data_IF_209355322802
#
_entry.id   IF_209355322802
#
_cell.length_a   1.000
_cell.length_b   1.000
_cell.length_c   1.000
_cell.angle_alpha   90.00
_cell.angle_beta   90.00
_cell.angle_gamma   90.00
#
_symmetry.space_group_name_H-M   'P 1'
#
loop_
_entity.id
_entity.type
_entity.pdbx_description
1 polymer ?
#
# COMPACT_ATOMS: atom_id res chain seq x y z
N UNK A 1 59.30 -46.33 -8.63
CA UNK A 1 57.80 -46.06 -8.28
C UNK A 1 57.07 -44.68 -7.70
N UNK A 2 56.41 -44.13 -8.84
CA UNK A 2 55.92 -42.64 -9.38
C UNK A 2 55.11 -41.76 -7.61
N UNK A 3 55.27 -41.59 -7.07
CA UNK A 3 54.02 -41.38 -5.76
C UNK A 3 53.61 -39.47 -6.78
N UNK A 4 52.70 -39.19 -6.80
CA UNK A 4 52.09 -38.13 -7.65
C UNK A 4 51.54 -37.73 -6.63
N UNK A 5 51.86 -36.47 -6.40
CA UNK A 5 51.20 -35.06 -5.40
C UNK A 5 49.89 -34.73 -5.82
N UNK A 6 48.86 -34.80 -5.85
CA UNK A 6 48.18 -34.29 -6.24
C UNK A 6 47.61 -33.25 -5.02
N UNK A 7 47.38 -31.67 -5.56
CA UNK A 7 46.98 -30.66 -5.61
C UNK A 7 45.94 -30.26 -5.86
N UNK A 8 45.08 -30.52 -4.90
CA UNK A 8 44.07 -29.76 -4.64
C UNK A 8 43.52 -28.34 -4.64
N UNK A 9 43.78 -27.44 -6.03
CA UNK A 9 43.35 -25.61 -5.61
C UNK A 9 41.60 -25.99 -5.13
N UNK A 10 41.44 -25.16 -4.09
CA UNK A 10 40.12 -25.10 -3.77
C UNK A 10 39.76 -24.04 -4.48
N UNK A 11 39.17 -23.74 -5.70
CA UNK A 11 38.04 -22.84 -6.63
C UNK A 11 37.35 -22.21 -5.69
N UNK A 12 37.77 -20.86 -4.21
CA UNK A 12 36.43 -20.37 -3.93
C UNK A 12 36.02 -19.60 -4.84
N UNK A 13 34.73 -19.99 -5.08
CA UNK A 13 33.94 -19.50 -6.23
C UNK A 13 32.81 -18.71 -5.26
N UNK A 14 33.02 -17.43 -4.76
CA UNK A 14 32.41 -16.75 -4.55
C UNK A 14 31.14 -16.25 -4.88
N UNK A 15 30.43 -17.10 -5.08
CA UNK A 15 28.69 -16.83 -5.66
C UNK A 15 28.44 -15.87 -4.90
N UNK A 16 28.18 -14.48 -5.35
CA UNK A 16 27.92 -13.35 -4.91
C UNK A 16 26.29 -13.76 -5.90
N UNK A 17 25.35 -14.60 -4.71
CA UNK A 17 23.86 -14.36 -4.72
C UNK A 17 23.09 -13.06 -4.76
N UNK A 18 23.41 -12.76 -5.93
CA UNK A 18 22.16 -11.11 -6.19
C UNK A 18 21.38 -12.07 -6.08
N UNK A 19 20.35 -12.05 -4.53
CA UNK A 19 19.17 -12.57 -4.18
C UNK A 19 18.09 -11.50 -4.88
N UNK A 20 17.80 -11.96 -6.64
CA UNK A 20 16.98 -11.38 -7.60
C UNK A 20 15.56 -11.73 -6.62
N UNK A 21 15.11 -11.12 -5.78
CA UNK A 21 13.52 -11.26 -5.17
C UNK A 21 12.20 -11.74 -6.15
N UNK A 22 12.56 -13.43 -6.59
CA UNK A 22 11.54 -13.80 -7.50
C UNK A 22 10.13 -12.92 -7.23
N UNK A 23 9.52 -12.52 -8.16
CA UNK A 23 7.97 -11.82 -8.11
C UNK A 23 7.23 -12.77 -7.25
N UNK A 24 7.10 -12.37 -6.27
CA UNK A 24 5.97 -13.63 -5.21
C UNK A 24 4.83 -14.07 -6.16
N UNK A 25 4.31 -14.87 -5.41
CA UNK A 25 2.78 -15.67 -5.83
C UNK A 25 1.97 -14.92 -6.24
N UNK A 26 1.07 -14.52 -7.71
CA UNK A 26 0.07 -13.78 -7.41
C UNK A 26 -1.24 -14.40 -6.61
N UNK A 27 -1.58 -13.17 -6.67
CA UNK A 27 -3.04 -13.02 -5.85
C UNK A 27 -4.59 -12.14 -6.55
N UNK A 28 -5.84 -13.41 -6.67
CA UNK A 28 -6.44 -13.30 -7.59
C UNK A 28 -7.91 -13.71 -7.00
N UNK A 29 -9.41 -13.17 -6.74
CA UNK A 29 -10.26 -14.51 -6.73
C UNK A 29 -10.87 -13.95 -8.07
N UNK A 30 -11.96 -15.32 -8.31
CA UNK A 30 -12.99 -15.34 -9.03
C UNK A 30 -13.27 -14.19 -9.57
N UNK A 31 -14.04 -12.96 -8.59
CA UNK A 31 -14.81 -11.68 -8.72
C UNK A 31 -13.87 -10.78 -8.78
N UNK A 32 -12.63 -10.89 -8.75
CA UNK A 32 -11.44 -9.88 -8.91
C UNK A 32 -11.38 -9.55 -10.38
N UNK A 33 -11.07 -8.10 -11.27
CA UNK A 33 -10.55 -8.03 -12.33
C UNK A 33 -9.19 -7.92 -12.39
N UNK A 34 -8.62 -7.84 -11.27
CA UNK A 34 -7.19 -7.46 -11.76
C UNK A 34 -6.19 -8.46 -10.55
N UNK A 35 -5.09 -8.62 -10.93
CA UNK A 35 -4.06 -9.46 -10.24
C UNK A 35 -3.32 -8.74 -9.12
N UNK A 36 -2.41 -9.47 -8.02
CA UNK A 36 -1.87 -8.56 -7.11
C UNK A 36 -0.85 -9.38 -7.15
N UNK A 37 0.45 -9.19 -6.27
CA UNK A 37 1.14 -10.04 -6.14
C UNK A 37 2.08 -9.60 -4.74
N UNK A 38 3.08 -10.18 -4.10
CA UNK A 38 4.00 -9.82 -2.95
C UNK A 38 4.29 -8.84 -3.52
N UNK A 39 4.60 -7.42 -2.61
CA UNK A 39 5.24 -6.27 -2.87
C UNK A 39 6.68 -6.39 -2.60
N UNK A 40 7.33 -7.30 -1.17
CA UNK A 40 8.87 -7.59 -1.07
C UNK A 40 8.77 -8.63 0.11
N UNK A 41 7.70 -9.28 -0.07
CA UNK A 41 7.88 -10.57 1.22
C UNK A 41 7.07 -10.11 2.26
N UNK A 42 6.39 -10.82 2.88
CA UNK A 42 6.04 -11.22 4.00
C UNK A 42 6.95 -11.14 5.40
N UNK A 43 6.67 -10.55 6.71
CA UNK A 43 7.60 -11.11 7.53
C UNK A 43 7.51 -12.75 8.33
N UNK A 44 6.33 -13.27 8.48
CA UNK A 44 5.83 -14.71 8.24
C UNK A 44 4.77 -14.91 7.21
N UNK A 45 4.81 -16.40 7.15
CA UNK A 45 3.98 -16.50 6.51
C UNK A 45 2.10 -16.54 6.93
N UNK A 46 2.27 -16.20 8.32
CA UNK A 46 0.54 -16.00 9.02
C UNK A 46 -0.03 -14.68 8.46
N UNK A 47 0.85 -13.64 8.35
CA UNK A 47 0.82 -12.32 7.41
C UNK A 47 -0.39 -12.26 6.53
N UNK A 48 -0.42 -13.27 5.99
CA UNK A 48 -1.29 -13.29 4.46
C UNK A 48 -2.03 -14.71 4.17
N UNK A 49 -3.13 -14.96 4.54
CA UNK A 49 -3.91 -16.07 3.93
C UNK A 49 -5.52 -15.74 3.52
N UNK A 50 -6.21 -16.87 2.43
CA UNK A 50 -7.37 -17.18 2.08
C UNK A 50 -8.15 -17.33 2.92
N UNK A 51 -8.87 -17.04 3.16
CA UNK A 51 -10.41 -17.28 4.39
C UNK A 51 -11.94 -18.21 3.07
N UNK A 52 -11.74 -19.03 3.58
CA UNK A 52 -12.80 -19.53 2.59
C UNK A 52 -14.44 -19.69 3.30
N UNK A 53 -15.41 -19.27 3.07
CA UNK A 53 -16.70 -19.51 3.26
C UNK A 53 -17.41 -20.22 2.28
N UNK A 54 -18.91 -20.97 2.96
CA UNK A 54 -19.85 -21.39 1.65
C UNK A 54 -19.62 -20.87 0.36
N UNK A 55 -19.45 -19.81 0.02
CA UNK A 55 -19.84 -19.26 -1.47
C UNK A 55 -18.86 -17.89 -1.24
N UNK A 56 -18.00 -17.35 -0.24
CA UNK A 56 -17.05 -16.07 -0.46
C UNK A 56 -15.66 -16.37 0.17
N UNK A 57 -14.75 -16.08 -0.88
CA UNK A 57 -13.83 -15.85 -0.40
C UNK A 57 -13.10 -14.93 -0.31
N UNK A 58 -11.87 -14.62 0.23
CA UNK A 58 -11.39 -13.24 0.65
C UNK A 58 -9.73 -13.38 1.10
N UNK A 59 -8.87 -12.21 0.77
CA UNK A 59 -7.70 -11.87 1.53
C UNK A 59 -8.10 -11.70 3.17
N UNK A 60 -7.43 -12.17 4.02
CA UNK A 60 -7.22 -11.84 5.08
C UNK A 60 -5.60 -11.20 5.36
N UNK A 61 -5.17 -10.09 5.95
CA UNK A 61 -3.79 -9.81 6.48
C UNK A 61 -4.38 -9.81 7.99
N UNK A 62 -2.95 -9.87 8.89
CA UNK A 62 -2.81 -9.59 9.74
C UNK A 62 -1.31 -9.30 9.91
N UNK A 63 -1.12 -8.10 11.28
CA UNK A 63 0.15 -7.73 11.47
C UNK A 63 0.33 -7.29 12.92
N UNK A 64 1.05 -8.27 13.34
CA UNK A 64 1.70 -7.88 14.81
C UNK A 64 2.89 -7.03 15.30
N UNK A 65 2.58 -6.63 16.55
CA UNK A 65 4.14 -5.70 16.88
C UNK A 65 5.37 -6.43 16.66
N UNK A 66 6.66 -5.50 15.84
CA UNK A 66 7.31 -6.04 15.49
C UNK A 66 7.98 -6.59 14.52
N UNK A 67 6.92 -6.82 13.52
CA UNK A 67 6.88 -7.70 12.65
C UNK A 67 7.20 -6.78 11.28
N UNK A 68 8.71 -6.36 11.34
CA UNK A 68 9.21 -5.69 10.36
C UNK A 68 8.68 -5.99 8.82
N UNK A 69 8.86 -5.05 8.16
CA UNK A 69 8.59 -5.84 6.47
C UNK A 69 9.83 -5.61 6.12
N UNK A 70 9.65 -6.91 4.79
CA UNK A 70 10.89 -7.03 4.23
C UNK A 70 11.33 -6.26 2.72
N UNK A 71 11.04 -5.31 2.41
CA UNK A 71 11.56 -4.16 1.61
C UNK A 71 12.85 -3.56 2.23
N UNK A 72 13.59 -3.47 1.92
CA UNK A 72 15.05 -2.84 2.12
C UNK A 72 14.79 -1.19 2.95
N UNK A 73 13.98 -0.48 2.94
CA UNK A 73 13.45 0.65 3.15
C UNK A 73 12.84 0.60 4.82
N UNK A 74 12.18 -0.19 5.04
CA UNK A 74 11.44 -0.93 6.34
C UNK A 74 12.56 -1.13 7.74
N UNK A 75 13.29 -1.66 7.53
CA UNK A 75 14.59 -1.67 8.33
C UNK A 75 15.22 -0.37 8.98
N UNK A 76 14.27 0.80 8.17
CA UNK A 76 15.29 2.28 8.33
C UNK A 76 14.87 3.24 8.85
N UNK A 77 15.95 3.60 10.00
CA UNK A 77 14.95 4.69 10.71
C UNK A 77 14.23 5.80 9.66
N UNK A 78 12.84 6.49 9.71
CA UNK A 78 12.46 7.06 9.14
C UNK A 78 10.74 8.02 9.89
N UNK A 79 11.05 9.33 9.61
CA UNK A 79 9.37 9.63 10.59
C UNK A 79 9.29 9.35 11.73
N UNK A 80 10.19 9.27 12.47
CA UNK A 80 10.49 8.76 14.05
C UNK A 80 10.09 7.60 14.84
N UNK A 81 9.97 6.72 13.69
CA UNK A 81 9.65 5.44 13.56
C UNK A 81 11.31 4.44 13.41
N UNK A 82 11.95 3.74 14.19
CA UNK A 82 13.02 2.85 14.45
C UNK A 82 12.98 1.92 12.97
N UNK A 83 11.84 1.26 12.56
CA UNK A 83 11.24 0.76 11.35
C UNK A 83 9.95 0.59 11.18
N UNK A 84 9.41 0.17 10.23
CA UNK A 84 8.19 -0.62 9.29
C UNK A 84 7.61 -1.77 9.82
N UNK A 85 6.56 -2.02 9.89
CA UNK A 85 6.15 -2.89 10.00
C UNK A 85 5.25 -3.17 8.71
N UNK A 86 4.84 -4.18 7.65
CA UNK A 86 4.31 -4.19 6.68
C UNK A 86 4.25 -5.75 6.47
N UNK A 87 2.94 -5.76 6.15
CA UNK A 87 2.10 -7.16 5.08
C UNK A 87 1.00 -6.57 4.23
N UNK A 88 2.13 -6.07 2.64
CA UNK A 88 0.75 -5.88 1.72
C UNK A 88 0.96 -6.08 0.64
N UNK A 89 0.47 -6.55 -0.31
CA UNK A 89 0.11 -7.16 -1.90
C UNK A 89 0.02 -5.44 -2.87
N UNK A 90 1.07 -5.73 -3.87
CA UNK A 90 0.96 -4.57 -4.97
C UNK A 90 0.39 -5.19 -6.44
N UNK A 91 -0.53 -4.61 -6.82
CA UNK A 91 -0.69 -4.20 -7.86
C UNK A 91 -0.20 -5.02 -9.22
N UNK A 92 0.00 -5.99 -10.27
CA UNK A 92 0.16 -6.69 -11.13
C UNK A 92 -0.24 -5.45 -12.64
N UNK A 93 0.75 -5.08 -12.94
CA UNK A 93 0.76 -3.41 -14.08
C UNK A 93 0.55 -2.02 -13.29
N UNK A 94 -0.17 -1.30 -14.07
CA UNK A 94 0.31 -0.12 -13.34
C UNK A 94 -1.07 0.75 -14.30
N UNK A 95 -1.54 1.78 -13.61
CA UNK A 95 -2.19 3.23 -14.13
C UNK A 95 -1.63 3.69 -15.40
N UNK A 96 -2.34 3.70 -16.68
CA UNK A 96 -1.99 4.84 -17.59
C UNK A 96 -2.50 6.55 -16.83
N UNK A 97 -1.33 7.26 -17.88
CA UNK A 97 -1.78 8.53 -17.52
C UNK A 97 -2.22 8.61 -18.36
N UNK A 98 -3.46 10.17 -18.28
CA UNK A 98 -4.01 10.33 -18.76
C UNK A 98 -5.29 9.89 -19.03
N UNK A 99 -5.81 9.39 -18.14
CA UNK A 99 -6.67 8.02 -17.87
C UNK A 99 -7.30 8.32 -16.71
N UNK A 100 -8.58 7.89 -17.02
CA UNK A 100 -9.71 7.44 -15.65
C UNK A 100 -9.90 6.53 -15.77
N UNK A 101 -10.08 5.80 -14.26
CA UNK A 101 -10.24 4.77 -13.62
C UNK A 101 -11.41 4.77 -12.38
N UNK A 102 -12.30 3.59 -12.11
CA UNK A 102 -13.41 3.28 -11.35
C UNK A 102 -12.01 2.41 -10.59
N UNK A 103 -12.27 2.37 -9.01
CA UNK A 103 -11.25 1.50 -8.78
C UNK A 103 -12.49 0.92 -7.40
N UNK A 104 -12.66 -0.36 -6.90
CA UNK A 104 -13.52 -0.63 -6.30
C UNK A 104 -13.26 -1.51 -5.42
N UNK A 105 -13.31 -1.93 -3.93
CA UNK A 105 -13.07 -3.23 -3.25
C UNK A 105 -13.97 -2.78 -2.12
N UNK A 106 -14.05 -4.03 -1.36
CA UNK A 106 -14.53 -4.55 -0.29
C UNK A 106 -13.37 -4.66 1.05
N UNK A 107 -13.82 -3.89 2.01
CA UNK A 107 -12.63 -4.22 3.08
C UNK A 107 -13.20 -4.31 4.76
N UNK A 108 -13.02 -4.73 5.28
CA UNK A 108 -13.41 -5.31 6.61
C UNK A 108 -12.66 -5.30 7.71
N UNK A 109 -12.26 -4.72 8.92
CA UNK A 109 -11.53 -3.92 9.71
C UNK A 109 -12.42 -5.50 11.02
N UNK A 110 -11.32 -6.40 11.43
CA UNK A 110 -11.40 -7.79 12.18
C UNK A 110 -10.70 -7.21 13.52
N UNK A 111 -9.61 -6.50 13.81
CA UNK A 111 -8.86 -6.29 15.11
C UNK A 111 -8.02 -5.14 14.43
N UNK A 112 -7.80 -4.04 15.75
CA UNK A 112 -6.79 -3.50 15.59
C UNK A 112 -7.20 -1.62 14.82
N UNK A 113 -6.19 -1.14 14.49
CA UNK A 113 -6.51 0.07 13.80
C UNK A 113 -5.90 1.12 15.09
N UNK A 114 -5.88 0.51 15.97
CA UNK A 114 -5.75 1.28 16.98
C UNK A 114 -4.39 2.04 17.01
N UNK A 115 -3.43 1.76 16.43
CA UNK A 115 -2.20 2.27 16.15
C UNK A 115 -2.01 3.48 15.68
N UNK A 116 -1.36 4.72 15.74
CA UNK A 116 -0.74 6.33 15.49
C UNK A 116 0.02 5.64 13.98
N UNK A 117 -1.25 6.04 12.89
CA UNK A 117 -0.61 6.37 11.49
C UNK A 117 -0.58 4.67 11.00
N UNK A 118 -1.66 4.40 11.16
CA UNK A 118 -2.06 2.89 9.74
C UNK A 118 -2.22 2.88 8.71
N UNK A 119 -2.00 2.43 7.67
CA UNK A 119 -2.82 2.45 6.27
C UNK A 119 -2.65 1.06 5.68
N UNK A 120 -3.78 1.05 5.58
CA UNK A 120 -4.63 0.00 4.65
C UNK A 120 -4.85 0.02 3.69
N UNK A 121 -4.38 1.31 2.35
CA UNK A 121 -4.66 1.10 0.81
C UNK A 121 -3.74 2.27 0.41
N UNK A 122 -3.26 2.26 -0.24
CA UNK A 122 -2.48 3.30 -1.38
C UNK A 122 -2.42 3.03 -2.83
N UNK A 123 -2.52 4.43 -3.59
CA UNK A 123 -2.04 4.44 -4.79
C UNK A 123 -0.29 4.70 -4.54
N UNK A 124 0.40 4.52 -4.96
CA UNK A 124 2.22 4.67 -4.80
C UNK A 124 2.25 4.76 -6.45
N UNK A 125 3.22 5.94 -6.43
CA UNK A 125 4.19 6.39 -7.64
C UNK A 125 5.37 5.58 -7.90
N UNK A 126 5.61 4.51 -8.31
CA UNK A 126 7.02 3.95 -8.42
C UNK A 126 7.20 3.65 -10.03
N UNK A 127 8.45 3.81 -10.32
CA UNK A 127 9.14 3.94 -11.71
C UNK A 127 10.64 3.12 -11.08
N UNK A 128 11.39 3.84 -10.32
CA UNK A 128 12.85 3.80 -9.90
C UNK A 128 12.80 3.90 -8.56
N UNK A 129 14.16 3.67 -7.40
CA UNK A 129 14.57 3.77 -6.53
C UNK A 129 14.10 5.41 -6.35
N UNK A 130 14.79 6.33 -7.07
CA UNK A 130 14.86 7.83 -7.55
C UNK A 130 13.08 8.50 -7.56
N UNK A 131 12.71 7.59 -8.61
CA UNK A 131 11.25 8.26 -8.77
C UNK A 131 9.87 7.13 -8.16
N UNK A 132 10.04 7.57 -6.61
CA UNK A 132 9.66 6.48 -6.22
C UNK A 132 8.62 7.24 -4.45
N UNK A 133 7.15 7.89 -4.16
CA UNK A 133 6.64 8.25 -3.59
C UNK A 133 5.25 7.85 -3.26
N UNK A 134 4.62 7.33 -2.25
CA UNK A 134 3.15 7.10 -2.28
C UNK A 134 2.40 8.57 -3.33
N UNK A 135 1.44 8.10 -3.53
CA UNK A 135 0.36 9.75 -4.32
C UNK A 135 -0.72 9.76 -3.68
N UNK A 136 -1.44 8.97 -2.82
CA UNK A 136 -2.40 8.93 -1.66
C UNK A 136 -2.19 7.83 -0.39
N UNK A 137 -3.14 7.75 0.47
CA UNK A 137 -3.33 6.61 1.50
C UNK A 137 -4.74 6.89 2.32
N UNK A 138 -4.98 5.65 2.53
CA UNK A 138 -6.17 5.51 3.51
C UNK A 138 -5.82 5.23 4.73
N UNK A 139 -6.03 6.07 5.98
CA UNK A 139 -5.01 6.07 6.79
C UNK A 139 -5.80 6.31 8.14
N UNK A 140 -5.97 5.17 9.09
CA UNK A 140 -6.39 5.73 10.27
C UNK A 140 -5.52 6.58 11.41
N UNK A 141 -6.04 6.67 12.82
CA UNK A 141 -4.99 7.81 12.78
C UNK A 141 -6.00 8.05 14.63
N UNK A 142 -4.80 7.63 15.60
CA UNK A 142 -5.14 8.22 17.65
C UNK A 142 -4.57 9.37 17.44
N UNK A 143 -5.27 10.04 18.01
CA UNK A 143 -6.20 9.70 19.77
C UNK A 143 -7.87 9.70 19.03
N UNK A 144 -8.60 10.02 17.89
CA UNK A 144 -9.82 9.59 17.63
C UNK A 144 -10.40 8.50 16.48
N UNK A 145 -8.96 7.89 15.91
CA UNK A 145 -9.63 6.41 15.67
C UNK A 145 -10.16 6.77 14.20
N UNK A 146 -10.52 7.78 13.79
CA UNK A 146 -11.04 8.10 12.53
C UNK A 146 -10.42 7.95 11.13
N UNK A 147 -11.03 7.53 9.98
CA UNK A 147 -10.79 7.21 8.97
C UNK A 147 -10.00 8.62 8.07
N UNK A 148 -8.89 8.46 7.08
CA UNK A 148 -8.96 9.82 6.53
C UNK A 148 -7.94 9.19 5.14
N UNK A 149 -8.04 10.29 4.17
CA UNK A 149 -7.70 10.28 2.95
C UNK A 149 -6.51 11.44 3.34
N UNK A 150 -5.06 10.93 2.09
CA UNK A 150 -4.10 11.80 2.19
C UNK A 150 -3.54 11.90 0.85
N UNK A 151 -3.30 12.99 0.15
CA UNK A 151 -3.66 13.53 -0.89
C UNK A 151 -1.71 14.03 -1.03
N UNK A 152 -0.96 13.24 -1.96
CA UNK A 152 0.51 13.96 -2.00
C UNK A 152 0.03 15.34 -2.53
N UNK A 153 1.32 16.31 -1.73
CA UNK A 153 1.69 17.26 -2.80
C UNK A 153 2.50 17.64 -2.52
N UNK A 154 3.40 18.81 -3.83
CA UNK A 154 4.67 19.24 -4.17
C UNK A 154 4.77 20.95 -3.76
N UNK A 155 5.66 20.99 -3.76
CA UNK A 155 5.85 22.89 -3.80
C UNK A 155 5.43 23.10 -4.89
N UNK A 156 5.14 24.41 -5.24
CA UNK A 156 4.62 24.96 -6.40
C UNK A 156 5.95 25.48 -7.68
N UNK A 157 6.76 25.85 -6.99
CA UNK A 157 8.06 25.68 -7.61
C UNK A 157 8.64 24.48 -7.87
N UNK A 158 8.64 23.69 -9.40
CA UNK A 158 9.24 21.87 -9.69
C UNK A 158 10.53 22.01 -10.58
N UNK A 159 10.74 23.19 -10.38
CA UNK A 159 12.54 23.43 -10.67
C UNK A 159 13.34 22.76 -10.43
N UNK A 160 13.24 22.15 -8.91
CA UNK A 160 14.30 21.08 -8.26
C UNK A 160 14.51 19.69 -8.85
N UNK A 161 15.72 19.20 -8.38
CA UNK A 161 15.86 17.38 -8.58
C UNK A 161 14.69 16.76 -8.28
N UNK A 162 14.04 15.58 -8.96
CA UNK A 162 12.91 14.71 -8.50
C UNK A 162 13.15 13.99 -6.91
N UNK A 163 14.25 14.08 -6.54
CA UNK A 163 14.92 13.57 -5.13
C UNK A 163 13.90 14.46 -4.41
N UNK A 164 14.37 15.70 -4.40
CA UNK A 164 13.87 17.01 -3.65
C UNK A 164 13.24 17.57 -4.22
N UNK A 165 12.48 17.85 -4.70
CA UNK A 165 10.64 17.15 -4.60
C UNK A 165 10.22 16.54 -3.71
N UNK A 166 10.91 15.21 -3.70
CA UNK A 166 9.85 14.18 -2.51
C UNK A 166 10.44 14.20 -1.66
N UNK A 167 11.18 14.96 -1.53
CA UNK A 167 11.50 15.13 0.19
C UNK A 167 10.87 16.43 0.68
N UNK A 168 10.42 17.09 0.12
CA UNK A 168 9.51 18.06 0.29
C UNK A 168 8.35 18.05 0.24
N UNK A 169 7.97 17.12 -0.09
CA UNK A 169 6.60 16.87 -0.64
C UNK A 169 6.03 16.33 0.74
N UNK A 170 4.57 16.63 0.71
CA UNK A 170 3.65 16.78 2.07
C UNK A 170 2.36 15.67 1.53
N UNK A 171 1.46 15.97 2.58
CA UNK A 171 0.08 15.34 2.45
C UNK A 171 -1.15 16.37 2.97
N UNK A 172 -1.95 16.30 1.99
CA UNK A 172 -2.80 17.14 2.93
C UNK A 172 -4.10 15.97 3.28
N UNK A 173 -4.59 16.21 3.87
CA UNK A 173 -5.63 15.30 5.04
C UNK A 173 -6.80 15.59 5.30
N UNK A 174 -7.84 14.95 4.43
CA UNK A 174 -8.81 15.20 4.78
C UNK A 174 -9.59 13.82 5.54
N UNK A 175 -10.28 14.36 6.40
CA UNK A 175 -11.22 13.50 7.34
C UNK A 175 -12.29 12.79 6.47
N UNK A 176 -12.78 11.48 6.85
CA UNK A 176 -13.75 11.32 5.87
C UNK A 176 -14.52 11.23 6.76
N UNK A 177 -15.94 11.70 6.27
CA UNK A 177 -16.93 11.68 6.36
C UNK A 177 -18.33 11.55 5.41
N UNK A 178 -19.85 10.97 5.73
CA UNK A 178 -20.53 10.71 5.53
C UNK A 178 -21.72 12.31 5.28
N UNK A 179 -22.56 12.12 4.07
CA UNK A 179 -23.33 13.44 3.80
C UNK A 179 -24.06 14.18 5.35
N UNK A 180 -24.60 13.27 6.51
CA UNK A 180 -25.05 13.23 7.64
C UNK A 180 -23.59 13.76 8.95
N UNK A 181 -22.34 14.46 8.15
CA UNK A 181 -21.70 15.13 8.75
C UNK A 181 -20.57 14.42 9.81
N UNK A 182 -20.92 13.02 9.59
CA UNK A 182 -20.96 11.93 10.64
C UNK A 182 -18.97 11.37 10.35
N UNK A 183 -18.00 12.17 10.86
CA UNK A 183 -16.97 11.28 10.78
C UNK A 183 -16.73 9.43 10.57
N UNK A 184 -16.31 8.78 10.03
CA UNK A 184 -16.01 7.70 9.75
C UNK A 184 -14.79 7.04 10.62
N UNK A 185 -15.74 6.45 12.16
CA UNK A 185 -14.77 5.67 12.86
C UNK A 185 -14.62 4.52 12.47
N UNK A 186 -13.14 3.83 13.15
CA UNK A 186 -12.77 2.58 13.30
C UNK A 186 -13.54 1.54 13.55
N UNK A 187 -14.31 2.08 14.97
CA UNK A 187 -15.75 1.30 15.80
C UNK A 187 -17.08 1.26 14.83
N UNK A 188 -17.06 2.25 14.12
CA UNK A 188 -18.22 2.00 13.23
C UNK A 188 -18.16 1.10 12.45
N UNK A 189 -17.02 0.80 11.57
CA UNK A 189 -17.20 -0.20 10.54
C UNK A 189 -16.06 -1.67 10.94
N UNK A 190 -15.99 -1.64 12.08
CA UNK A 190 -15.42 -3.23 13.12
C UNK A 190 -16.32 -4.11 12.47
N UNK A 191 -15.83 -4.95 12.17
CA UNK A 191 -16.65 -6.49 11.70
C UNK A 191 -17.62 -6.33 10.29
N UNK A 192 -17.69 -4.85 10.15
CA UNK A 192 -18.48 -4.62 8.77
C UNK A 192 -17.70 -4.85 7.33
N UNK A 193 -18.30 -5.58 5.95
CA UNK A 193 -17.66 -5.28 5.22
C UNK A 193 -18.69 -3.79 5.05
N UNK A 194 -17.28 -3.09 4.05
CA UNK A 194 -17.47 -1.45 3.68
C UNK A 194 -16.69 -1.64 2.03
N UNK A 195 -17.94 -0.72 1.36
CA UNK A 195 -17.69 -0.59 -0.11
C UNK A 195 -16.80 0.73 -0.17
N UNK A 196 -15.54 0.44 -0.85
CA UNK A 196 -14.90 1.97 -1.32
C UNK A 196 -14.88 1.80 -2.67
N UNK A 197 -15.05 2.93 -3.48
CA UNK A 197 -14.70 3.18 -4.61
C UNK A 197 -13.84 4.75 -4.62
N UNK A 198 -13.29 4.89 -5.82
CA UNK A 198 -12.30 5.87 -6.42
C UNK A 198 -13.00 6.00 -7.59
N UNK A 199 -13.22 7.39 -8.06
CA UNK A 199 -12.94 7.79 -9.45
C UNK A 199 -12.03 8.49 -9.80
N UNK A 200 -10.94 7.86 -10.61
CA UNK A 200 -9.51 8.74 -10.24
C UNK A 200 -9.55 9.41 -11.46
N UNK A 201 -8.86 10.63 -12.00
CA UNK A 201 -8.38 10.55 -13.46
C UNK A 201 -6.70 11.24 -13.03
N UNK A 202 -6.02 10.27 -13.51
CA UNK A 202 -4.52 10.66 -13.54
C UNK A 202 -3.72 11.18 -14.74
N UNK A 203 -3.34 12.45 -14.68
CA UNK A 203 -2.75 13.23 -15.62
C UNK A 203 -1.28 13.16 -15.58
N UNK A 204 -0.67 14.05 -16.51
CA UNK A 204 0.62 13.94 -16.49
C UNK A 204 1.46 14.16 -15.25
N UNK A 205 0.99 15.35 -14.21
CA UNK A 205 2.05 15.54 -13.16
C UNK A 205 0.63 15.89 -12.21
N UNK A 206 -0.27 15.18 -12.12
CA UNK A 206 -1.18 15.47 -11.29
C UNK A 206 -2.34 14.36 -11.36
N UNK A 207 -3.28 14.31 -10.25
CA UNK A 207 -4.19 13.86 -10.67
C UNK A 207 -5.97 14.22 -10.11
N UNK A 208 -7.22 13.80 -10.15
CA UNK A 208 -8.10 14.59 -9.51
C UNK A 208 -8.95 12.98 -9.30
N UNK A 209 -9.94 13.11 -7.99
CA UNK A 209 -10.31 11.77 -7.54
C UNK A 209 -11.63 12.37 -7.02
N UNK A 210 -12.79 11.54 -7.40
CA UNK A 210 -13.91 11.49 -6.27
C UNK A 210 -14.10 10.03 -5.42
N UNK A 211 -13.93 9.99 -4.16
CA UNK A 211 -14.13 8.85 -3.18
C UNK A 211 -15.52 8.83 -2.60
N UNK A 212 -16.20 7.82 -2.51
CA UNK A 212 -17.14 7.02 -2.16
C UNK A 212 -17.17 5.97 -1.27
N UNK A 213 -17.59 6.19 -0.16
CA UNK A 213 -17.95 5.01 0.95
C UNK A 213 -19.39 4.75 1.04
N UNK A 214 -19.34 3.28 0.72
CA UNK A 214 -20.94 2.28 1.17
C UNK A 214 -21.88 3.17 0.12
N UNK A 215 -21.24 3.85 -1.29
CA UNK A 215 -21.92 3.91 -2.24
C UNK A 215 -22.61 5.33 -2.28
N UNK A 216 -21.93 6.44 -0.99
CA UNK A 216 -21.80 7.92 -0.76
C UNK A 216 -20.52 8.58 -1.13
N UNK A 217 -20.71 9.75 -1.70
CA UNK A 217 -19.56 10.26 -1.81
C UNK A 217 -18.71 11.30 -0.87
N UNK A 218 -17.87 10.72 -0.05
CA UNK A 218 -17.61 11.21 0.73
C UNK A 218 -16.25 12.63 0.58
N UNK A 219 -15.31 12.39 -0.71
CA UNK A 219 -14.88 13.14 -0.92
C UNK A 219 -14.89 13.69 -2.75
N UNK A 220 -14.87 15.03 -3.36
CA UNK A 220 -15.35 15.09 -4.11
C UNK A 220 -13.94 16.38 -5.36
N UNK A 221 -13.71 15.86 -6.25
CA UNK A 221 -13.02 16.43 -7.00
C UNK A 221 -11.56 17.19 -6.62
N UNK A 222 -11.17 16.62 -5.38
CA UNK A 222 -9.59 16.45 -4.35
C UNK A 222 -9.17 16.53 -5.90
N UNK A 223 -7.76 17.56 -5.41
CA UNK A 223 -6.56 16.87 -6.69
C UNK A 223 -5.27 16.52 -5.49
N UNK A 224 -4.62 15.81 -6.10
CA UNK A 224 -3.62 15.20 -5.54
C UNK A 224 -2.28 15.40 -6.49
N UNK A 225 -0.90 16.00 -6.60
CA UNK A 225 0.39 15.42 -7.14
C UNK A 225 1.34 14.59 -7.51
N UNK A 226 1.75 14.54 -8.63
CA UNK A 226 2.30 13.48 -9.54
C UNK A 226 3.63 14.21 -9.96
N UNK A 227 4.84 13.28 -9.77
CA UNK A 227 6.08 13.50 -10.82
C UNK A 227 5.65 12.53 -12.31
N UNK A 228 6.44 13.08 -13.18
CA UNK A 228 6.48 12.89 -14.70
C UNK A 228 6.81 11.53 -14.51
N UNK A 229 7.66 11.10 -14.04
CA UNK A 229 8.21 9.65 -14.02
C UNK A 229 7.53 8.56 -12.88
N UNK A 230 6.88 9.22 -12.23
CA UNK A 230 6.08 7.81 -11.41
C UNK A 230 4.87 7.43 -12.13
N UNK A 231 4.87 6.10 -11.94
CA UNK A 231 3.45 5.01 -12.62
C UNK A 231 2.98 4.83 -11.43
N UNK A 232 1.20 5.34 -12.04
CA UNK A 232 0.70 5.04 -10.54
C UNK A 232 0.63 3.55 -10.51
N UNK A 233 0.34 2.11 -9.47
CA UNK A 233 -0.49 1.31 -8.73
C UNK A 233 -1.25 1.56 -7.40
N UNK A 234 -1.76 0.19 -7.38
CA UNK A 234 -2.37 0.13 -6.20
C UNK A 234 -1.46 -0.65 -5.13
N UNK A 235 -0.98 -0.29 -3.85
CA UNK A 235 -0.85 -1.34 -2.88
C UNK A 235 -1.74 -1.66 -1.69
N UNK A 236 -2.27 -2.89 -1.05
CA UNK A 236 -3.05 -2.72 0.03
C UNK A 236 -2.47 -4.08 0.85
N UNK A 237 -2.84 -3.85 2.55
CA UNK A 237 -2.79 -4.69 3.35
C UNK A 237 -2.91 -3.87 4.66
N UNK A 238 -1.86 -3.98 5.48
CA UNK A 238 -1.32 -3.45 6.59
C UNK A 238 0.15 -2.69 6.30
N UNK A 239 0.19 -1.45 6.71
CA UNK A 239 1.57 -0.62 6.61
C UNK A 239 1.58 0.69 7.86
N UNK A 240 2.44 0.49 8.79
CA UNK A 240 2.49 1.39 9.81
C UNK A 240 3.92 1.63 10.18
N UNK A 241 4.18 2.51 11.11
CA UNK A 241 5.23 2.68 11.61
C UNK A 241 5.72 1.69 13.08
N UNK A 242 6.92 1.28 13.37
CA UNK A 242 7.27 0.58 14.02
C UNK A 242 7.66 1.16 15.49
N UNK A 243 7.26 0.95 16.87
CA UNK A 243 7.77 1.15 18.02
C UNK A 243 8.73 0.79 19.10
N UNK A 244 9.59 0.84 19.45
CA UNK A 244 10.48 0.53 20.38
C UNK A 244 9.67 0.86 21.69
N UNK A 245 9.23 1.89 22.30
CA UNK A 245 8.89 2.60 23.52
C UNK A 245 7.55 1.61 23.83
N UNK A 246 6.66 1.29 22.74
CA UNK A 246 5.11 0.78 23.04
C UNK A 246 4.74 0.04 22.19
N UNK A 247 4.20 -1.31 22.29
CA UNK A 247 3.58 -1.90 21.59
C UNK A 247 2.30 -1.62 20.68
N UNK A 248 2.89 -2.07 19.32
CA UNK A 248 1.61 -2.06 18.35
C UNK A 248 0.91 -3.34 19.14
N UNK A 249 -0.62 -2.73 18.60
CA UNK A 249 -1.89 -4.01 18.42
C UNK A 249 -1.62 -4.70 17.56
N UNK A 250 -1.89 -5.69 17.23
CA UNK A 250 -2.26 -6.73 16.09
C UNK A 250 -3.37 -5.87 15.56
N UNK A 251 -3.06 -5.87 14.15
CA UNK A 251 -4.19 -5.70 13.47
C UNK A 251 -4.71 -6.56 12.13
N UNK A 252 -6.01 -6.58 11.90
CA UNK A 252 -6.53 -7.90 11.64
C UNK A 252 -7.29 -7.16 10.23
N UNK A 253 -7.63 -6.95 9.32
CA UNK A 253 -8.14 -6.69 7.89
C UNK A 253 -8.20 -7.70 6.79
N UNK A 254 -9.42 -7.51 6.27
CA UNK A 254 -10.08 -8.79 5.15
C UNK A 254 -10.24 -7.37 3.94
N UNK A 255 -9.67 -8.09 2.34
CA UNK A 255 -10.56 -7.51 1.35
C UNK A 255 -10.48 -8.32 0.60
N UNK A 256 -11.62 -7.81 -0.27
CA UNK A 256 -12.10 -8.19 -1.50
C UNK A 256 -12.65 -7.46 -2.83
N UNK A 257 -13.33 -8.51 -3.93
CA UNK A 257 -14.00 -7.73 -4.91
C UNK A 257 -13.23 -6.51 -5.47
N UNK A 258 -12.14 -6.45 -5.96
CA UNK A 258 -11.05 -5.47 -6.49
C UNK A 258 -11.67 -5.48 -8.31
N UNK A 259 -12.25 -4.75 -8.23
CA UNK A 259 -12.85 -3.99 -9.64
C UNK A 259 -11.96 -3.15 -10.05
N UNK A 260 -11.50 -3.18 -11.00
CA UNK A 260 -10.26 -2.03 -11.48
C UNK A 260 -10.77 -1.67 -13.20
N UNK A 261 -11.52 -0.52 -13.66
CA UNK A 261 -12.11 -0.64 -15.04
C UNK A 261 -11.63 1.03 -15.05
N UNK A 262 -11.21 0.72 -16.23
CA UNK A 262 -10.52 2.35 -17.54
C UNK A 262 -12.17 2.94 -17.83
N UNK A 263 -12.52 4.32 -17.62
CA UNK A 263 -13.22 5.11 -17.77
C UNK A 263 -12.87 5.61 -18.83
N UNK A 264 -13.60 5.05 -20.05
CA UNK A 264 -13.61 5.94 -21.45
C UNK A 264 -14.45 7.41 -21.40
N UNK A 265 -13.60 8.64 -21.33
CA UNK A 265 -14.75 9.72 -21.40
C UNK A 265 -14.79 9.61 -23.15
N UNK A 266 -15.99 10.01 -23.23
CA UNK A 266 -16.64 10.17 -24.54
C UNK A 266 -16.33 11.23 -24.58
#
# INVERSE_FOLDING_TARGET
MKRIIVIFFLNFFLLNSTYSYSKGLNYKDRDWNIYFYDNCGFPSNKNLYWIRGENNKFLRFQLSDKQIGKCSSDNKIRNGAPYWERAELKQKGIFKKNTSYEIRFKVRLIEGFQNDYEYFFQIHGYKSMKCNSPLLFIQTKGRNKHLRLLLRRYPLDRNESVSNLIKKGSFIKYKLGTNSSRRIFVKDILNKWVDIKFLIHFKQTNGILDMYFNGEKVIENQSFDMLKCQTPHIKFGIYRPGNDQSKNFTSIIDFDKFIVNEINSK
#
